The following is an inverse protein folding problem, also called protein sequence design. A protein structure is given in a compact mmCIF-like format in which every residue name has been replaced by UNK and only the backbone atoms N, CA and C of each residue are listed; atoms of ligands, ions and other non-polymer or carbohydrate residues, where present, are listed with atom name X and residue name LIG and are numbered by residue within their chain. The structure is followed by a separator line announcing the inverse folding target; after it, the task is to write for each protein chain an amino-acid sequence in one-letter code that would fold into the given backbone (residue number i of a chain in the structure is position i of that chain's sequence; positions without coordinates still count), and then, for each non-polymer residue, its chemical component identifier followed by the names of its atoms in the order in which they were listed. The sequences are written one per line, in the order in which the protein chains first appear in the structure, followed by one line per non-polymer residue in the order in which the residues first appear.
data_IF_424924498347
#
_entry.id   IF_424924498347
#
_cell.length_a   1.000
_cell.length_b   1.000
_cell.length_c   1.000
_cell.angle_alpha   90.00
_cell.angle_beta   90.00
_cell.angle_gamma   90.00
#
_symmetry.space_group_name_H-M   'P 1'
#
loop_
_entity.id
_entity.type
_entity.pdbx_description
1 polymer ?
#
# COMPACT_ATOMS: atom_id res chain seq x y z
N UNK A 1 26.94 18.31 8.33
CA UNK A 1 25.36 17.65 8.45
C UNK A 1 25.09 16.59 7.56
N UNK A 2 24.05 15.78 7.99
CA UNK A 2 23.82 14.19 7.04
C UNK A 2 22.98 15.49 6.66
N UNK A 3 23.45 15.09 4.67
CA UNK A 3 22.98 15.27 3.74
C UNK A 3 21.62 15.88 3.36
N UNK A 4 20.63 15.19 4.06
CA UNK A 4 19.36 14.82 4.22
C UNK A 4 18.73 15.03 5.74
N UNK A 5 19.00 15.74 6.41
CA UNK A 5 18.98 15.91 8.01
C UNK A 5 17.28 16.75 7.51
N UNK A 6 17.08 17.07 6.59
CA UNK A 6 15.97 18.56 6.77
C UNK A 6 14.79 17.74 5.52
N UNK A 7 14.84 16.58 4.52
CA UNK A 7 14.53 15.44 4.16
C UNK A 7 13.83 14.52 4.82
N UNK A 8 14.34 14.34 5.71
CA UNK A 8 14.23 13.09 7.12
C UNK A 8 13.14 13.68 8.09
N UNK A 9 13.68 15.41 8.41
CA UNK A 9 12.55 15.94 9.42
C UNK A 9 11.24 15.99 8.75
N UNK A 10 11.02 16.35 7.09
CA UNK A 10 9.51 16.02 6.46
C UNK A 10 9.40 15.08 6.17
N UNK A 11 9.83 14.09 6.46
CA UNK A 11 9.26 12.88 5.95
C UNK A 11 8.68 12.32 7.26
N UNK A 12 9.52 12.42 8.58
CA UNK A 12 8.74 12.06 9.89
C UNK A 12 7.38 13.21 10.22
N UNK A 13 7.47 14.17 9.77
CA UNK A 13 6.19 15.13 10.39
C UNK A 13 4.96 14.64 9.16
N UNK A 14 5.57 14.22 7.87
CA UNK A 14 4.40 13.48 6.78
C UNK A 14 3.63 12.29 7.50
N UNK A 15 5.01 11.05 8.41
CA UNK A 15 4.32 9.85 8.86
C UNK A 15 3.24 10.26 9.51
N UNK A 16 3.40 11.31 10.50
CA UNK A 16 2.83 11.77 11.64
C UNK A 16 1.25 13.13 11.54
N UNK A 17 1.20 13.15 10.14
CA UNK A 17 0.25 13.74 9.73
C UNK A 17 -0.90 13.22 9.35
N UNK A 18 -1.60 14.29 10.37
CA UNK A 18 -3.30 13.06 10.55
C UNK A 18 -4.00 12.36 9.56
N UNK A 19 -3.87 13.37 8.41
CA UNK A 19 -4.45 12.35 6.97
C UNK A 19 -3.48 11.10 6.54
N UNK A 20 -2.11 10.98 6.94
CA UNK A 20 -1.42 9.61 6.89
C UNK A 20 -2.01 8.78 7.56
N UNK A 21 -2.00 9.41 9.26
CA UNK A 21 -2.36 8.21 10.28
C UNK A 21 -3.63 8.06 10.20
N UNK A 22 -4.41 8.85 9.70
CA UNK A 22 -5.88 8.11 9.11
C UNK A 22 -5.94 7.37 8.11
N UNK A 23 -4.82 6.87 7.42
CA UNK A 23 -4.84 5.75 6.33
C UNK A 23 -5.02 4.09 7.33
N UNK A 24 -4.44 4.42 8.97
CA UNK A 24 -4.26 3.04 9.28
C UNK A 24 -5.51 2.15 9.47
N UNK A 25 -6.67 2.94 9.72
CA UNK A 25 -8.15 2.84 10.31
C UNK A 25 -9.11 2.57 8.83
N UNK A 26 -8.39 2.47 7.37
CA UNK A 26 -9.12 2.18 6.08
C UNK A 26 -8.78 0.43 6.23
N UNK A 27 -9.36 -0.23 5.39
CA UNK A 27 -9.05 -1.45 4.93
C UNK A 27 -9.27 -1.96 3.48
N UNK A 28 -8.56 -2.40 3.20
CA UNK A 28 -9.08 -2.55 1.62
C UNK A 28 -8.80 -4.22 1.16
N UNK A 29 -10.17 -5.21 1.23
CA UNK A 29 -9.99 -6.70 0.97
C UNK A 29 -9.12 -7.18 2.25
N UNK A 30 -9.14 -6.49 3.38
CA UNK A 30 -8.59 -6.77 4.82
C UNK A 30 -7.06 -6.64 4.72
N UNK A 31 -6.35 -5.64 4.20
CA UNK A 31 -5.42 -5.00 4.36
C UNK A 31 -5.37 -4.03 4.28
N UNK A 32 -4.51 -3.31 5.40
CA UNK A 32 -4.66 -1.78 5.65
C UNK A 32 -4.64 -1.21 4.68
N UNK A 33 -4.84 0.36 4.52
CA UNK A 33 -4.06 1.11 3.37
C UNK A 33 -2.40 1.36 3.48
N UNK A 34 -2.41 1.58 5.04
CA UNK A 34 -0.94 2.13 5.51
C UNK A 34 -0.12 0.75 4.98
N UNK A 35 -0.13 -0.36 5.31
CA UNK A 35 0.05 -1.93 4.54
C UNK A 35 0.40 -2.17 3.48
N UNK A 36 -0.48 -1.55 2.30
CA UNK A 36 -0.32 -0.94 0.91
C UNK A 36 0.75 -0.04 0.71
N UNK A 37 -0.01 1.34 1.21
CA UNK A 37 1.34 2.32 1.07
C UNK A 37 2.75 1.68 1.33
N UNK A 38 3.31 0.90 2.29
CA UNK A 38 4.09 0.27 2.51
C UNK A 38 4.85 -0.92 1.97
N UNK A 39 4.10 -1.31 0.83
CA UNK A 39 4.27 -2.31 0.03
C UNK A 39 4.45 -1.84 -1.24
N UNK A 40 4.19 -0.94 -1.70
CA UNK A 40 4.17 0.53 -2.79
C UNK A 40 5.63 0.36 -2.55
N UNK A 41 6.06 1.25 -1.75
CA UNK A 41 7.19 1.31 -1.54
C UNK A 41 8.41 0.66 -1.58
N UNK A 42 8.00 -0.54 -1.12
CA UNK A 42 9.11 -1.43 -1.13
C UNK A 42 9.08 -2.08 -2.69
N UNK A 43 8.19 -2.32 -3.25
CA UNK A 43 7.86 -2.65 -4.51
C UNK A 43 9.00 -1.56 -5.57
N UNK A 44 8.76 -0.12 -5.12
CA UNK A 44 8.83 0.83 -5.84
C UNK A 44 10.54 0.32 -5.82
N UNK A 45 11.15 0.80 -4.56
CA UNK A 45 12.37 -0.13 -4.55
C UNK A 45 13.32 -1.00 -5.37
N UNK A 46 12.10 -2.38 -5.29
CA UNK A 46 12.79 -3.27 -5.57
C UNK A 46 12.78 -3.21 -7.38
N UNK A 47 12.14 -1.99 -7.94
CA UNK A 47 12.00 -2.13 -9.21
C UNK A 47 13.00 -1.21 -9.51
N UNK A 48 13.32 -0.28 -8.30
CA UNK A 48 14.36 0.85 -9.34
C UNK A 48 16.37 -0.13 -8.98
N UNK A 49 15.84 -1.13 -7.59
CA UNK A 49 17.18 -1.78 -8.14
C UNK A 49 17.20 -3.16 -9.53
N UNK A 50 15.99 -3.71 -10.09
CA UNK A 50 16.23 -3.74 -10.96
C UNK A 50 16.63 -3.71 -12.14
N UNK A 51 16.07 -1.86 -11.99
CA UNK A 51 16.14 -1.43 -13.79
C UNK A 51 17.59 -0.46 -13.32
N UNK A 52 18.26 -0.22 -12.41
CA UNK A 52 19.45 0.40 -12.37
C UNK A 52 20.60 -0.85 -12.05
N UNK A 53 22.38 -0.25 -12.09
CA UNK A 53 23.25 -1.15 -11.80
C UNK A 53 22.93 -0.69 -10.23
N UNK A 54 22.94 -0.06 -9.63
CA UNK A 54 22.97 0.71 -8.04
C UNK A 54 22.36 2.08 -7.70
N UNK A 55 21.91 2.28 -6.57
CA UNK A 55 21.17 3.51 -6.13
C UNK A 55 21.84 4.93 -6.34
N UNK A 56 23.30 4.57 -6.76
CA UNK A 56 23.86 6.07 -6.97
C UNK A 56 23.84 6.47 -8.03
N UNK A 57 23.71 5.30 -9.40
CA UNK A 57 23.41 5.64 -10.51
C UNK A 57 21.71 5.82 -10.69
N UNK A 58 21.42 5.05 -10.16
CA UNK A 58 19.48 5.90 -9.84
C UNK A 58 19.33 7.03 -9.53
N UNK A 59 19.87 7.62 -8.44
CA UNK A 59 19.79 9.04 -7.86
C UNK A 59 19.90 9.88 -8.70
N UNK A 60 20.60 9.68 -10.17
CA UNK A 60 20.68 10.44 -10.79
C UNK A 60 20.28 10.63 -12.01
N UNK A 61 18.94 9.61 -11.97
CA UNK A 61 17.80 9.40 -12.71
C UNK A 61 16.62 9.38 -12.52
N UNK A 62 16.46 9.58 -11.07
CA UNK A 62 15.24 9.09 -10.37
C UNK A 62 15.00 9.89 -9.02
N UNK A 63 14.45 10.83 -9.37
CA UNK A 63 13.76 11.21 -8.20
C UNK A 63 13.94 10.88 -6.77
N UNK A 64 14.14 10.46 -5.94
CA UNK A 64 13.88 9.51 -4.66
C UNK A 64 12.62 9.90 -3.27
N UNK A 65 13.39 11.33 -3.66
CA UNK A 65 12.00 12.01 -2.35
C UNK A 65 10.84 11.96 -3.13
N UNK A 66 10.21 12.14 -4.67
CA UNK A 66 9.11 12.48 -4.88
C UNK A 66 8.55 11.03 -4.77
N UNK A 67 9.20 9.84 -5.18
CA UNK A 67 9.13 8.51 -4.86
C UNK A 67 8.14 8.37 -3.31
N UNK A 68 9.24 8.54 -2.88
CA UNK A 68 8.65 7.89 -1.28
C UNK A 68 7.95 8.92 -0.60
N UNK A 69 8.05 10.33 -0.73
CA UNK A 69 6.65 10.90 -0.53
C UNK A 69 5.46 10.98 -1.42
N UNK A 70 5.63 11.14 -2.61
CA UNK A 70 4.80 10.45 -3.65
C UNK A 70 3.22 9.52 -3.15
N UNK A 71 4.46 8.03 -2.84
CA UNK A 71 4.02 6.95 -2.20
C UNK A 71 3.20 7.00 -0.70
N UNK A 72 3.79 7.81 0.06
CA UNK A 72 3.59 8.12 1.04
C UNK A 72 1.95 8.77 1.45
N UNK A 73 1.56 9.40 0.26
CA UNK A 73 0.00 10.67 0.35
C UNK A 73 -0.33 9.84 -0.70
N UNK A 74 0.16 9.05 -1.68
CA UNK A 74 -1.07 8.53 -3.04
C UNK A 74 -2.50 7.96 -3.06
N UNK A 75 -2.58 7.37 -1.76
CA UNK A 75 -4.15 6.93 -1.47
C UNK A 75 -4.64 7.98 -0.23
N UNK A 76 -4.22 9.42 0.30
CA UNK A 76 -4.46 10.10 1.03
C UNK A 76 -6.21 10.24 0.91
N UNK A 77 -6.79 10.52 -0.24
CA UNK A 77 -8.22 10.77 -0.26
C UNK A 77 -9.06 10.27 -0.06
N UNK A 78 -8.58 8.38 -0.12
CA UNK A 78 -9.28 7.36 1.18
C UNK A 78 -10.14 7.52 2.05
N UNK A 79 -9.25 8.09 3.05
CA UNK A 79 -9.38 8.71 3.88
C UNK A 79 -10.61 9.69 4.45
N UNK A 80 -9.93 10.99 3.55
CA UNK A 80 -10.55 11.85 3.62
C UNK A 80 -12.18 12.18 2.84
N UNK A 81 -12.46 11.21 1.89
CA UNK A 81 -13.50 11.34 1.10
C UNK A 81 -14.73 10.53 2.13
N UNK A 82 -14.13 9.46 2.75
CA UNK A 82 -14.90 8.92 3.90
C UNK A 82 -15.56 9.62 4.73
N UNK A 83 -14.53 10.43 5.68
CA UNK A 83 -14.81 11.20 6.61
C UNK A 83 -15.43 12.38 6.21
N UNK A 84 -15.71 13.13 4.95
CA UNK A 84 -16.47 14.12 4.42
C UNK A 84 -17.73 13.35 3.56
N UNK A 85 -17.87 11.95 4.02
CA UNK A 85 -19.52 11.45 3.35
C UNK A 85 -19.38 11.26 1.72
N UNK A 86 -18.69 11.54 0.91
CA UNK A 86 -18.55 11.79 -0.13
C UNK A 86 -18.91 10.72 -1.24
N UNK A 87 -19.77 11.10 -1.99
CA UNK A 87 -20.31 9.57 -2.91
C UNK A 87 -19.89 8.97 -3.49
N UNK A 88 -18.36 9.71 -4.24
CA UNK A 88 -17.51 8.99 -4.97
C UNK A 88 -16.28 8.25 -4.35
N UNK A 89 -15.79 7.36 -4.63
CA UNK A 89 -14.76 6.31 -3.98
C UNK A 89 -13.58 7.21 -5.12
N UNK A 90 -12.49 6.91 -3.89
CA UNK A 90 -11.38 7.52 -4.14
C UNK A 90 -10.70 6.86 -5.99
N UNK A 91 -11.17 5.88 -6.59
CA UNK A 91 -10.96 5.42 -7.79
C UNK A 91 -11.90 6.63 -8.84
N UNK A 92 -13.16 7.22 -8.15
CA UNK A 92 -13.91 7.31 -9.00
C UNK A 92 -13.48 9.37 -9.52
N UNK A 93 -12.90 9.49 -8.06
CA UNK A 93 -12.50 10.85 -7.94
C UNK A 93 -11.31 10.96 -8.90
N UNK A 94 -10.38 9.74 -8.73
CA UNK A 94 -9.09 10.12 -9.52
C UNK A 94 -9.82 9.99 -11.08
N UNK A 95 -11.06 9.66 -12.03
CA UNK A 95 -11.63 10.22 -12.79
C UNK A 95 -11.94 11.19 -13.23
N UNK A 96 -13.15 11.68 -12.51
CA UNK A 96 -14.25 12.69 -12.35
C UNK A 96 -13.64 13.92 -11.62
N UNK A 97 -12.78 13.91 -10.96
CA UNK A 97 -12.75 14.99 -10.16
C UNK A 97 -10.99 14.92 -9.59
N UNK A 98 -10.29 14.62 -10.29
CA UNK A 98 -8.45 14.98 -9.76
C UNK A 98 -7.94 16.22 -8.80
N UNK A 99 -9.18 17.24 -9.43
CA UNK A 99 -8.84 18.40 -8.74
C UNK A 99 -8.52 18.34 -7.19
N UNK A 100 -9.75 17.90 -6.83
CA UNK A 100 -10.05 17.06 -5.38
C UNK A 100 -8.31 16.93 -4.99
N UNK A 101 -8.10 15.61 -5.54
CA UNK A 101 -6.93 14.71 -5.26
C UNK A 101 -5.39 15.45 -5.14
N UNK A 102 -5.50 16.66 -5.95
CA UNK A 102 -4.12 17.94 -6.04
C UNK A 102 -4.66 18.73 -5.08
N UNK A 103 -5.51 18.98 -4.56
CA UNK A 103 -5.51 20.45 -3.37
C UNK A 103 -5.21 19.86 -1.94
N UNK A 104 -5.53 17.93 -2.04
CA UNK A 104 -5.48 17.26 -0.85
C UNK A 104 -3.95 17.23 -0.65
N UNK A 105 -2.88 16.79 -1.71
CA UNK A 105 -1.18 16.23 -1.61
C UNK A 105 -1.19 17.93 -1.64
N UNK A 106 -1.54 18.36 -2.19
CA UNK A 106 -0.22 20.16 -2.22
C UNK A 106 -0.59 20.98 -0.62
N UNK A 107 -1.94 20.37 -0.22
CA UNK A 107 -2.28 20.91 1.38
C UNK A 107 -0.85 20.15 2.16
N UNK A 108 -1.32 19.12 2.36
CA UNK A 108 -0.55 18.57 3.21
C UNK A 108 1.13 18.42 2.91
N UNK A 109 1.39 18.79 1.67
CA UNK A 109 3.07 19.38 1.29
C UNK A 109 3.21 20.79 1.91
N UNK A 110 2.34 21.46 1.76
CA UNK A 110 2.26 23.11 2.22
C UNK A 110 2.54 23.48 3.65
N UNK A 111 1.80 22.68 4.47
CA UNK A 111 1.43 22.50 5.97
C UNK A 111 3.08 21.81 6.76
N UNK A 112 3.52 21.07 5.91
CA UNK A 112 4.62 20.25 6.40
C UNK A 112 6.04 21.60 6.10
N UNK A 113 5.91 21.61 4.53
CA UNK A 113 6.59 23.50 4.32
C UNK A 113 6.72 23.99 5.33
N UNK A 114 5.70 24.86 5.91
CA UNK A 114 5.30 25.88 6.40
C UNK A 114 6.22 25.63 8.25
N UNK A 115 5.74 24.09 8.74
CA UNK A 115 5.88 24.29 9.83
C UNK A 115 7.53 23.76 9.89
N UNK A 116 8.53 23.54 8.69
CA UNK A 116 9.91 23.34 8.70
C UNK A 116 10.48 24.79 8.34
N UNK A 117 9.63 25.86 7.87
CA UNK A 117 10.44 26.56 7.27
C UNK A 117 11.28 26.90 6.28
N UNK A 118 10.86 25.72 5.18
CA UNK A 118 11.22 24.89 4.09
C UNK A 118 10.29 24.81 2.90
N UNK A 119 10.97 24.97 1.80
CA UNK A 119 10.41 25.08 0.03
C UNK A 119 10.57 24.58 -0.50
N UNK A 120 10.02 23.07 -0.87
CA UNK A 120 10.44 22.10 -2.02
C UNK A 120 10.54 22.56 -3.35
N UNK A 121 11.85 22.20 -4.32
CA UNK A 121 11.65 22.51 -5.65
C UNK A 121 10.32 22.54 -6.05
N UNK A 122 9.96 23.85 -7.07
CA UNK A 122 8.80 23.37 -7.66
C UNK A 122 8.44 22.30 -8.79
N UNK A 123 9.81 21.86 -9.39
CA UNK A 123 9.89 20.61 -10.38
C UNK A 123 9.34 19.55 -9.43
N UNK A 124 9.99 18.99 -7.74
CA UNK A 124 9.77 18.16 -7.35
C UNK A 124 8.26 18.32 -6.72
N UNK A 125 7.75 19.33 -6.06
CA UNK A 125 6.42 19.03 -5.56
C UNK A 125 5.72 18.56 -6.65
N UNK A 126 5.77 19.25 -8.09
CA UNK A 126 4.99 18.89 -9.19
C UNK A 126 5.17 17.58 -9.59
N UNK A 127 6.16 16.77 -9.43
CA UNK A 127 6.40 15.09 -9.65
C UNK A 127 5.77 14.67 -8.42
N UNK A 128 5.84 14.72 -7.24
CA UNK A 128 4.97 14.53 -6.23
C UNK A 128 3.22 14.38 -6.20
N UNK A 129 2.88 15.20 -6.87
CA UNK A 129 2.06 15.67 -7.21
C UNK A 129 1.46 15.02 -8.63
N UNK A 130 2.10 15.29 -9.37
CA UNK A 130 1.88 13.99 -10.62
C UNK A 130 1.97 12.42 -10.15
N UNK A 131 2.77 11.94 -9.39
CA UNK A 131 2.48 10.68 -8.79
C UNK A 131 1.03 10.56 -7.77
N UNK A 132 1.02 11.09 -7.51
CA UNK A 132 -0.39 10.98 -6.74
C UNK A 132 -1.70 10.91 -7.47
N UNK A 133 -1.83 11.95 -8.66
CA UNK A 133 -2.99 11.41 -9.58
C UNK A 133 -2.69 10.67 -10.73
N UNK A 134 -1.61 10.29 -10.99
CA UNK A 134 -1.67 9.53 -12.45
C UNK A 134 -1.13 7.86 -11.51
N UNK A 135 -1.56 7.64 -10.18
CA UNK A 135 -0.93 5.82 -9.87
C UNK A 135 -1.93 5.19 -10.31
N UNK A 136 -2.85 5.53 -10.88
CA UNK A 136 -4.06 4.82 -11.30
C UNK A 136 -3.95 4.15 -12.68
N UNK A 137 -2.65 5.08 -13.87
CA UNK A 137 -2.74 4.79 -14.63
C UNK A 137 -4.37 4.82 -15.93
N UNK A 138 -3.87 3.77 -16.80
CA UNK A 138 -5.34 3.81 -17.61
C UNK A 138 -6.32 3.79 -16.57
N UNK A 139 -7.12 3.73 -16.00
CA UNK A 139 -7.73 3.46 -14.66
C UNK A 139 -8.03 4.92 -13.98
N UNK A 140 -7.28 6.11 -14.37
CA UNK A 140 -7.35 7.29 -13.95
C UNK A 140 -7.31 8.41 -14.96
N UNK A 141 -7.94 9.48 -14.64
CA UNK A 141 -8.05 10.54 -15.88
C UNK A 141 -6.56 11.19 -16.36
N UNK A 142 -5.63 10.90 -15.69
CA UNK A 142 -4.60 11.56 -15.92
C UNK A 142 -3.67 10.08 -16.05
N UNK A 143 -2.26 9.95 -16.74
CA UNK A 143 -1.60 8.70 -17.29
C UNK A 143 -0.53 9.40 -16.68
N UNK A 144 0.33 8.02 -16.05
CA UNK A 144 2.18 8.89 -15.76
C UNK A 144 2.83 8.87 -16.66
N UNK A 145 3.72 9.76 -16.54
CA UNK A 145 4.40 10.43 -17.62
C UNK A 145 5.95 10.94 -17.34
N UNK A 146 6.37 10.41 -15.66
CA UNK A 146 7.52 10.29 -15.21
C UNK A 146 8.52 9.05 -14.95
N UNK A 147 9.62 8.92 -14.83
CA UNK A 147 9.58 8.03 -14.27
C UNK A 147 9.42 7.32 -13.42
N UNK A 148 9.71 8.02 -12.16
CA UNK A 148 9.05 7.97 -11.00
C UNK A 148 7.54 7.67 -10.96
N UNK A 149 6.08 8.93 -11.34
CA UNK A 149 5.24 7.97 -12.03
C UNK A 149 4.96 6.42 -12.25
N UNK A 150 6.14 6.51 -13.22
CA UNK A 150 5.59 4.71 -13.89
C UNK A 150 6.45 3.61 -12.97
N UNK A 151 7.45 4.18 -11.89
CA UNK A 151 8.05 3.01 -11.14
C UNK A 151 6.26 2.80 -9.67
N UNK A 152 5.56 4.22 -9.28
CA UNK A 152 5.07 4.19 -8.37
C UNK A 152 3.41 3.60 -9.20
N UNK A 153 3.36 3.74 -10.20
CA UNK A 153 2.29 3.22 -11.56
C UNK A 153 2.21 1.53 -10.79
N UNK A 154 4.00 0.91 -11.42
CA UNK A 154 3.39 -0.46 -11.13
C UNK A 154 3.54 -0.79 -9.85
N UNK A 155 4.14 -0.66 -9.13
CA UNK A 155 4.60 -0.93 -7.72
C UNK A 155 2.80 -1.13 -7.07
N UNK A 156 1.97 0.21 -7.51
CA UNK A 156 0.51 -0.08 -7.13
C UNK A 156 0.24 -1.23 -7.49
N UNK A 157 -0.52 -1.40 -8.94
CA UNK A 157 -0.67 -2.41 -9.52
C UNK A 157 -0.24 -3.52 -8.97
N UNK A 158 0.69 -3.58 -8.78
CA UNK A 158 1.37 -5.13 -8.58
C UNK A 158 0.65 -5.43 -6.92
N UNK A 159 0.97 -4.67 -5.94
CA UNK A 159 0.50 -4.70 -5.20
C UNK A 159 -0.85 -4.87 -4.72
N UNK A 160 -1.66 -4.22 -5.24
CA UNK A 160 -3.19 -4.15 -5.45
C UNK A 160 -3.66 -5.60 -6.40
N UNK A 161 -2.72 -5.94 -6.99
CA UNK A 161 -2.91 -7.50 -8.31
C UNK A 161 -2.69 -8.92 -7.37
N UNK A 162 -1.93 -8.44 -6.46
CA UNK A 162 -0.96 -9.96 -6.15
C UNK A 162 -1.36 -9.65 -4.40
N UNK A 163 -0.94 -8.79 -3.47
CA UNK A 163 -0.97 -8.91 -2.06
C UNK A 163 -1.98 -7.48 -1.46
N UNK A 164 -2.99 -7.34 -2.17
CA UNK A 164 -4.52 -7.06 -1.24
C UNK A 164 -5.23 -8.30 -1.30
N UNK A 165 -5.24 -9.30 -0.55
CA UNK A 165 -6.08 -9.81 -0.26
C UNK A 165 -5.99 -10.15 1.08
N UNK A 166 -7.17 -11.11 1.58
CA UNK A 166 -7.08 -11.19 2.84
C UNK A 166 -6.67 -12.58 2.97
N UNK A 167 -5.37 -12.62 3.89
CA UNK A 167 -4.43 -13.51 4.35
C UNK A 167 -5.28 -15.06 4.75
N UNK A 168 -5.94 -15.23 4.55
CA UNK A 168 -6.60 -16.64 5.35
C UNK A 168 -7.12 -17.58 4.42
N UNK A 169 -6.32 -18.94 5.00
CA UNK A 169 -6.50 -19.88 4.70
C UNK A 169 -7.96 -20.97 4.79
N UNK A 170 -8.30 -21.92 4.03
CA UNK A 170 -9.19 -23.01 4.82
C UNK A 170 -8.96 -23.59 5.62
N UNK A 171 -7.50 -23.76 6.10
CA UNK A 171 -7.44 -24.78 7.26
C UNK A 171 -7.89 -23.87 8.50
N UNK A 172 -7.61 -22.65 8.75
CA UNK A 172 -8.26 -21.80 9.42
C UNK A 172 -9.66 -21.55 9.76
N UNK A 173 -10.22 -21.23 8.86
CA UNK A 173 -11.92 -21.85 8.55
C UNK A 173 -12.24 -22.82 8.97
N UNK A 174 -11.46 -24.19 8.45
CA UNK A 174 -12.28 -24.95 8.73
C UNK A 174 -11.61 -25.89 10.31
N UNK A 175 -11.21 -25.02 10.55
CA UNK A 175 -10.71 -25.37 12.31
C UNK A 175 -12.13 -24.88 13.11
N UNK A 176 -12.28 -23.65 13.16
CA UNK A 176 -13.64 -23.37 13.64
C UNK A 176 -14.57 -23.91 13.09
N UNK A 177 -15.08 -24.35 11.84
CA UNK A 177 -16.36 -25.37 11.39
C UNK A 177 -16.11 -26.13 12.09
N UNK A 178 -14.88 -27.00 12.31
CA UNK A 178 -14.86 -28.38 13.03
C UNK A 178 -15.58 -28.46 14.79
N UNK A 179 -15.08 -27.03 15.26
CA UNK A 179 -15.90 -26.82 16.53
C UNK A 179 -17.47 -26.26 16.40
N UNK A 180 -17.94 -26.37 15.38
CA UNK A 180 -19.11 -26.11 15.38
C UNK A 180 -19.67 -24.63 14.81
N UNK A 181 -18.58 -23.94 15.04
CA UNK A 181 -18.81 -22.26 14.32
C UNK A 181 -19.79 -22.36 12.99
N UNK A 182 -20.79 -21.69 12.70
CA UNK A 182 -21.38 -21.55 11.20
C UNK A 182 -20.50 -20.19 10.74
N UNK A 183 -20.59 -20.77 9.01
CA UNK A 183 -19.97 -19.70 8.23
C UNK A 183 -19.92 -18.22 8.68
N UNK A 184 -21.46 -17.72 9.15
CA UNK A 184 -21.68 -15.93 9.39
C UNK A 184 -20.59 -16.27 10.16
N UNK A 185 -20.73 -16.40 11.57
CA UNK A 185 -19.51 -16.33 12.90
C UNK A 185 -18.18 -16.45 12.52
N UNK A 186 -17.99 -18.06 11.49
CA UNK A 186 -16.58 -17.55 10.90
C UNK A 186 -16.12 -16.17 10.26
N UNK A 187 -16.77 -15.33 9.31
CA UNK A 187 -16.56 -14.51 9.02
C UNK A 187 -16.60 -13.06 10.00
N UNK A 188 -17.71 -13.13 10.46
CA UNK A 188 -17.41 -12.07 11.53
C UNK A 188 -15.94 -12.08 12.33
N UNK A 189 -15.54 -13.80 13.02
CA UNK A 189 -13.98 -13.78 13.86
C UNK A 189 -13.17 -13.10 12.95
N UNK A 190 -13.25 -13.50 11.49
CA UNK A 190 -12.04 -13.06 10.24
C UNK A 190 -12.70 -11.67 10.01
N UNK A 191 -13.36 -10.48 10.15
CA UNK A 191 -13.93 -9.60 9.66
C UNK A 191 -13.61 -9.78 8.10
N UNK A 192 -14.59 -10.27 7.62
CA UNK A 192 -14.55 -10.47 6.23
C UNK A 192 -15.82 -10.95 5.67
N UNK A 193 -16.35 -10.89 4.38
CA UNK A 193 -17.18 -11.30 3.77
C UNK A 193 -17.56 -13.03 3.74
N UNK A 194 -19.13 -13.35 3.97
CA UNK A 194 -18.89 -15.03 4.23
C UNK A 194 -18.24 -15.63 2.48
N UNK A 195 -18.50 -14.39 1.10
CA UNK A 195 -17.85 -14.59 -0.08
C UNK A 195 -16.71 -15.04 0.37
N UNK A 196 -15.66 -14.66 0.68
CA UNK A 196 -14.22 -14.47 1.23
C UNK A 196 -14.33 -16.57 1.29
N UNK A 197 -14.88 -16.48 2.97
CA UNK A 197 -14.81 -17.83 3.17
C UNK A 197 -15.10 -18.69 2.49
N UNK A 198 -16.31 -18.67 1.25
CA UNK A 198 -16.54 -19.35 0.17
C UNK A 198 -15.85 -19.82 -0.28
N UNK A 199 -14.90 -18.62 -1.20
CA UNK A 199 -13.45 -18.51 -2.34
C UNK A 199 -12.60 -19.82 -1.68
N UNK A 200 -12.29 -19.56 -0.18
CA UNK A 200 -11.15 -19.86 0.36
C UNK A 200 -11.66 -22.08 0.35
N UNK A 201 -12.58 -21.69 0.66
CA UNK A 201 -13.47 -23.50 0.90
C UNK A 201 -13.56 -23.95 -0.18
N UNK A 202 -13.70 -23.18 -1.75
CA UNK A 202 -13.79 -23.92 -2.77
C UNK A 202 -12.40 -24.43 -3.45
N UNK A 203 -11.58 -23.06 -3.27
CA UNK A 203 -10.21 -23.30 -3.32
C UNK A 203 -9.74 -24.69 -2.99
N UNK A 204 -10.05 -25.18 -1.92
CA UNK A 204 -8.83 -26.13 -1.06
C UNK A 204 -9.97 -27.27 -1.78
N UNK A 205 -10.99 -27.04 -2.01
CA UNK A 205 -11.76 -28.26 -2.75
C UNK A 205 -11.77 -28.62 -3.68
N UNK A 206 -11.16 -27.97 -4.69
CA UNK A 206 -9.94 -28.18 -5.79
C UNK A 206 -9.20 -28.84 -5.79
N UNK A 207 -8.13 -28.02 -5.31
CA UNK A 207 -7.02 -29.02 -5.05
C UNK A 207 -7.00 -30.50 -4.40
N UNK A 208 -8.00 -30.40 -3.51
CA UNK A 208 -8.31 -31.85 -3.45
C UNK A 208 -9.43 -33.01 -4.14
N UNK A 209 -9.65 -32.54 -5.07
CA UNK A 209 -10.86 -33.15 -5.69
C UNK A 209 -12.15 -33.22 -4.88
N UNK A 210 -12.25 -32.51 -3.85
CA UNK A 210 -13.23 -32.94 -3.05
C UNK A 210 -14.88 -32.42 -3.94
N UNK A 211 -15.92 -32.89 -3.61
CA UNK A 211 -16.95 -32.78 -3.73
C UNK A 211 -18.14 -31.18 -3.37
N UNK A 212 -17.60 -31.82 -1.85
CA UNK A 212 -18.51 -30.51 -1.01
C UNK A 212 -17.62 -30.24 0.82
N UNK A 213 -18.41 -29.35 1.19
CA UNK A 213 -17.61 -29.07 2.04
C UNK A 213 -17.77 -30.32 3.58
N UNK A 214 -18.61 -31.01 3.43
CA UNK A 214 -18.92 -31.74 4.59
C UNK A 214 -17.93 -33.06 4.29
N UNK A 215 -17.69 -33.47 2.91
CA UNK A 215 -16.20 -34.47 2.36
C UNK A 215 -14.83 -33.38 3.04
N UNK A 216 -14.76 -32.04 2.37
CA UNK A 216 -13.71 -31.53 3.22
C UNK A 216 -13.34 -31.28 4.75
N UNK A 217 -14.42 -30.99 5.66
CA UNK A 217 -14.36 -31.03 6.97
C UNK A 217 -14.04 -32.07 7.74
N UNK A 218 -14.21 -33.32 7.02
CA UNK A 218 -13.79 -34.77 7.03
C UNK A 218 -12.30 -35.43 6.79
N UNK A 219 -12.04 -34.36 5.92
CA UNK A 219 -10.64 -34.37 5.53
C UNK A 219 -9.79 -33.45 6.43
N UNK A 220 -9.86 -32.51 6.89
CA UNK A 220 -9.45 -31.90 7.33
C UNK A 220 -8.98 -32.71 9.18
N UNK A 221 -10.71 -32.78 9.72
CA UNK A 221 -10.21 -33.27 10.69
C UNK A 221 -9.93 -34.90 11.09
N UNK A 222 -9.54 -35.87 9.98
CA UNK A 222 -8.51 -36.58 9.66
C UNK A 222 -6.90 -36.37 9.93
N UNK A 223 -6.77 -35.31 8.76
CA UNK A 223 -5.70 -35.25 8.23
C UNK A 223 -5.12 -34.00 8.82
N UNK A 224 -5.90 -32.63 9.46
CA UNK A 224 -5.22 -31.32 10.35
C UNK A 224 -4.67 -30.63 8.96
N UNK A 225 -4.38 -30.75 7.88
CA UNK A 225 -3.55 -30.29 6.79
C UNK A 225 -4.45 -30.10 5.73
N UNK A 226 -4.54 -29.12 5.35
CA UNK A 226 -5.62 -28.62 3.71
C UNK A 226 -4.89 -27.46 3.09
N UNK A 227 -4.69 -27.51 1.37
CA UNK A 227 -3.78 -26.68 0.93
C UNK A 227 -4.91 -25.44 0.69
N UNK A 228 -4.02 -24.42 1.14
CA UNK A 228 -4.62 -23.23 0.84
C UNK A 228 -5.63 -22.45 -0.63
N UNK A 229 -4.76 -23.57 -1.44
CA UNK A 229 -5.33 -23.24 -3.11
C UNK A 229 -3.95 -24.00 -3.78
N UNK A 230 -4.18 -23.62 -5.03
CA UNK A 230 -3.20 -23.19 -5.64
C UNK A 230 -1.88 -22.61 -5.45
N UNK A 231 -0.50 -23.03 -5.99
CA UNK A 231 0.70 -22.78 -5.41
C UNK A 231 0.97 -21.02 -5.85
N UNK A 232 0.17 -20.31 -6.99
CA UNK A 232 0.27 -18.87 -6.94
C UNK A 232 -0.37 -18.55 -6.19
N UNK A 233 -1.91 -19.04 -5.75
CA UNK A 233 -2.61 -18.22 -4.89
C UNK A 233 -2.29 -18.05 -2.97
N UNK A 234 -1.85 -19.84 -3.32
CA UNK A 234 -1.02 -19.94 -1.48
C UNK A 234 0.48 -18.84 -1.64
N UNK A 235 1.14 -18.61 -2.67
CA UNK A 235 2.12 -17.67 -2.39
C UNK A 235 1.42 -16.04 -2.38
N UNK A 236 0.73 -15.76 -2.57
CA UNK A 236 -0.33 -14.81 -2.30
C UNK A 236 -0.13 -14.37 -1.75
N UNK A 237 -1.20 -15.48 -0.85
CA UNK A 237 -1.93 -15.52 0.97
C UNK A 237 -0.55 -15.70 1.83
N UNK A 238 0.26 -16.19 1.53
CA UNK A 238 1.81 -15.99 2.54
C UNK A 238 2.72 -14.58 2.87
N UNK A 239 2.51 -14.36 1.42
CA UNK A 239 3.08 -13.20 1.17
C UNK A 239 2.23 -11.78 1.88
N UNK A 240 1.15 -11.66 1.72
CA UNK A 240 0.38 -10.76 1.97
C UNK A 240 0.33 -10.60 3.69
N UNK A 241 0.71 -11.89 4.38
CA UNK A 241 0.37 -12.37 5.57
C UNK A 241 1.96 -11.54 6.02
N UNK A 242 2.67 -11.55 5.72
CA UNK A 242 4.09 -11.72 6.07
C UNK A 242 4.10 -10.05 6.11
N UNK A 243 3.77 -9.63 4.92
CA UNK A 243 3.23 -7.81 4.51
C UNK A 243 2.62 -7.01 5.93
N UNK A 244 1.33 -7.71 6.36
CA UNK A 244 1.00 -7.54 7.39
C UNK A 244 1.15 -7.46 8.77
N UNK A 245 2.07 -8.49 9.02
CA UNK A 245 2.51 -9.06 9.92
C UNK A 245 3.87 -8.05 10.54
N UNK A 246 4.63 -7.77 9.52
CA UNK A 246 5.71 -6.27 9.72
C UNK A 246 5.29 -5.71 9.57
N UNK A 247 3.80 -5.08 9.19
CA UNK A 247 3.48 -3.39 9.88
C UNK A 247 3.34 -3.60 10.83
N UNK A 248 2.60 -4.23 11.23
CA UNK A 248 1.58 -4.76 12.72
C UNK A 248 2.96 -4.83 13.99
N UNK A 249 4.16 -5.43 13.29
CA UNK A 249 5.24 -5.46 14.22
C UNK A 249 6.10 -4.46 14.26
N UNK A 250 6.43 -4.24 13.42
CA UNK A 250 7.45 -2.70 13.26
C UNK A 250 6.91 -1.48 13.25
N UNK A 251 5.52 -1.56 12.91
CA UNK A 251 5.01 0.03 12.41
C UNK A 251 5.64 0.66 11.07
N UNK A 252 4.22 0.84 10.60
CA UNK A 252 4.35 1.46 9.29
C UNK A 252 5.31 2.70 9.10
N UNK A 253 5.24 3.69 10.48
CA UNK A 253 6.10 4.89 10.18
C UNK A 253 7.74 4.27 10.11
N UNK A 254 8.26 3.21 11.30
CA UNK A 254 9.72 2.33 11.22
C UNK A 254 9.96 2.34 9.52
N UNK A 255 8.76 1.39 9.12
CA UNK A 255 9.22 0.68 7.93
C UNK A 255 9.32 1.62 6.60
N UNK A 256 8.89 2.84 6.85
CA UNK A 256 9.09 4.08 5.93
C UNK A 256 10.61 4.48 5.97
N UNK A 257 10.54 4.90 7.24
CA UNK A 257 11.79 5.04 7.84
C UNK A 257 13.10 3.69 6.98
N UNK A 258 13.32 3.09 7.10
CA UNK A 258 14.14 1.91 7.36
C UNK A 258 14.63 1.72 5.83
N UNK A 259 13.64 2.04 4.70
CA UNK A 259 13.86 2.29 3.44
C UNK A 259 15.69 3.16 2.83
N UNK A 260 16.20 1.83 2.05
CA UNK A 260 17.31 2.63 1.47
C UNK A 260 17.17 3.63 0.71
N UNK A 261 15.98 3.87 -0.13
CA UNK A 261 16.05 5.26 -0.42
C UNK A 261 16.51 6.53 -0.19
N UNK A 262 16.37 6.97 1.43
CA UNK A 262 16.11 8.17 2.18
C UNK A 262 17.74 8.47 2.36
N UNK A 263 18.59 7.06 2.62
CA UNK A 263 20.32 7.11 2.26
C UNK A 263 20.41 8.38 1.18
N UNK A 264 19.77 7.96 0.24
CA UNK A 264 20.76 8.83 -0.81
C UNK A 264 19.92 10.67 -0.84
N UNK A 265 18.84 10.70 -0.29
CA UNK A 265 18.71 12.20 -0.63
C UNK A 265 19.49 13.44 0.20
N UNK A 266 19.22 14.48 -0.81
CA UNK A 266 20.55 15.42 -0.75
C UNK A 266 19.32 16.76 -0.07
N UNK A 267 19.57 17.20 0.88
CA UNK A 267 18.58 18.36 1.10
C UNK A 267 18.64 19.40 -0.07
N UNK A 268 19.87 19.65 -0.78
CA UNK A 268 20.09 21.10 -1.33
C UNK A 268 19.74 20.84 -2.78
N UNK A 269 19.40 19.73 -3.36
CA UNK A 269 18.23 18.79 -4.11
C UNK A 269 17.12 19.01 -4.07
N UNK A 270 16.75 18.59 -2.99
CA UNK A 270 15.15 18.92 -2.47
C UNK A 270 14.47 19.93 -2.53
N UNK A 271 15.02 20.80 -1.54
CA UNK A 271 14.66 22.24 -0.85
C UNK A 271 15.58 23.50 -1.83
N UNK A 272 14.41 24.96 -1.71
CA UNK A 272 15.05 25.70 -2.06
C UNK A 272 16.16 25.81 -0.99
N UNK A 273 17.43 26.57 -1.68
CA UNK A 273 18.27 27.01 -0.77
C UNK A 273 17.46 28.60 -0.16
N UNK A 274 17.92 28.15 1.42
CA UNK A 274 17.43 29.62 1.94
C UNK A 274 17.89 30.92 1.07
N UNK A 275 17.04 31.56 0.57
CA UNK A 275 18.39 32.80 -0.55
C UNK A 275 17.33 33.92 -0.90
N UNK A 276 17.69 34.58 -0.24
CA UNK A 276 17.74 35.98 -0.43
C UNK A 276 16.82 37.20 -0.60
#
# INVERSE_FOLDING_TARGET
MAKNSNALKFIKLLLNHEMVLDLDHHDDQGVKVTTHTYDVLKISFEEIRRDYRDLKEAREKVDFFSIVVGVIIHDLSKGSIRKADEKLSHSQMMIKKPEYIIKEAERVLSEIEEVLNLKIVDKIKKNITHIVISHHGKWGKIQPNTKEAHIVHRADMYSAKYHRINPIGADKILKLMSEGVNLDEVAKKFNCTTGVIKDRLKRAKHELRLKNTKQLLGYYKSKKKIPIGDDFFTKRVRETEKLIKAVDRLGFENLILENPLLNYLEDDKIFEKEGN
#
